data_IF_995070937211
#
_entry.id   IF_995070937211
#
_cell.length_a   1.000
_cell.length_b   1.000
_cell.length_c   1.000
_cell.angle_alpha   90.00
_cell.angle_beta   90.00
_cell.angle_gamma   90.00
#
_symmetry.space_group_name_H-M   'P 1'
#
loop_
_entity.id
_entity.type
_entity.pdbx_description
1 polymer ?
#
# COMPACT_ATOMS: atom_id res chain seq x y z
N UNK A 1 -24.11 17.85 17.28
CA UNK A 1 -23.00 16.96 17.32
C UNK A 1 -23.63 15.42 16.41
N UNK A 2 -22.87 15.83 15.45
CA UNK A 2 -23.31 14.63 14.32
C UNK A 2 -22.61 13.44 15.40
N UNK A 3 -23.68 12.65 15.03
CA UNK A 3 -23.80 10.95 16.01
C UNK A 3 -23.04 10.26 14.66
N UNK A 4 -22.14 9.07 14.95
CA UNK A 4 -21.69 8.59 13.88
C UNK A 4 -21.98 6.94 14.41
N UNK A 5 -22.74 6.27 13.25
CA UNK A 5 -22.99 5.11 12.88
C UNK A 5 -21.63 3.81 12.89
N UNK A 6 -21.81 4.29 14.97
CA UNK A 6 -20.29 2.95 15.29
C UNK A 6 -20.38 2.00 14.57
N UNK A 7 -21.07 0.71 14.16
CA UNK A 7 -21.28 -0.67 13.53
C UNK A 7 -20.45 -0.27 12.22
N UNK A 8 -20.92 0.73 11.40
CA UNK A 8 -20.34 0.41 10.08
C UNK A 8 -19.26 1.13 9.83
N UNK A 9 -19.00 2.24 10.84
CA UNK A 9 -17.91 2.48 10.55
C UNK A 9 -16.39 2.21 11.35
N UNK A 10 -17.28 0.98 12.25
CA UNK A 10 -16.03 -0.18 12.54
C UNK A 10 -16.11 -1.06 11.86
N UNK A 11 -17.11 -1.30 11.13
CA UNK A 11 -16.90 -2.73 9.54
C UNK A 11 -15.87 -2.07 8.81
N UNK A 12 -16.11 -0.20 8.33
CA UNK A 12 -15.62 -0.13 7.35
C UNK A 12 -13.59 0.18 7.72
N UNK A 13 -13.70 0.13 9.19
CA UNK A 13 -11.97 0.28 9.66
C UNK A 13 -11.56 -1.08 9.49
N UNK A 14 -12.34 -1.71 9.89
CA UNK A 14 -11.73 -3.59 9.82
C UNK A 14 -11.20 -3.96 8.59
N UNK A 15 -12.18 -3.58 7.53
CA UNK A 15 -12.03 -3.84 6.03
C UNK A 15 -10.99 -3.55 5.57
N UNK A 16 -10.51 -2.45 6.00
CA UNK A 16 -9.71 -1.58 5.56
C UNK A 16 -7.97 -1.76 6.20
N UNK A 17 -8.38 -2.70 7.35
CA UNK A 17 -6.91 -3.13 7.95
C UNK A 17 -7.09 -4.48 7.00
N UNK A 18 -7.85 -5.16 6.91
CA UNK A 18 -7.44 -6.28 6.09
C UNK A 18 -7.35 -6.38 4.70
N UNK A 19 -7.77 -5.33 3.70
CA UNK A 19 -7.21 -4.82 2.43
C UNK A 19 -5.95 -4.39 3.02
N UNK A 20 -5.46 -3.57 4.00
CA UNK A 20 -3.86 -3.03 4.24
C UNK A 20 -3.01 -4.18 4.73
N UNK A 21 -3.45 -5.35 5.45
CA UNK A 21 -2.67 -6.27 5.14
C UNK A 21 -2.76 -7.30 4.28
N UNK A 22 -2.87 -7.47 3.81
CA UNK A 22 -3.85 -8.64 2.02
C UNK A 22 -2.77 -7.82 1.19
N UNK A 23 -2.98 -6.44 1.05
CA UNK A 23 -1.84 -5.61 -0.09
C UNK A 23 -0.51 -5.33 0.50
N UNK A 24 -0.53 -5.40 1.79
CA UNK A 24 1.19 -5.29 2.14
C UNK A 24 2.07 -6.67 1.96
N UNK A 25 1.26 -7.93 2.53
CA UNK A 25 2.02 -9.12 2.35
C UNK A 25 2.43 -9.22 1.20
N UNK A 26 1.35 -8.89 0.04
CA UNK A 26 1.62 -9.26 -1.48
C UNK A 26 2.31 -8.66 -1.95
N UNK A 27 2.66 -7.38 -1.78
CA UNK A 27 3.81 -6.61 -2.64
C UNK A 27 5.15 -7.18 -1.77
N UNK A 28 5.26 -7.06 -0.44
CA UNK A 28 6.17 -7.70 0.17
C UNK A 28 6.81 -8.74 -0.35
N UNK A 29 6.01 -10.02 -0.63
CA UNK A 29 6.91 -10.92 -1.17
C UNK A 29 6.91 -10.17 -2.84
N UNK A 30 6.81 -9.94 -3.68
CA UNK A 30 6.51 -9.05 -5.05
C UNK A 30 8.38 -8.53 -4.87
N UNK A 31 8.50 -7.66 -4.06
CA UNK A 31 9.72 -6.90 -3.70
C UNK A 31 10.96 -8.01 -3.25
N UNK A 32 10.63 -9.43 -2.09
CA UNK A 32 11.32 -10.08 -1.96
C UNK A 32 11.81 -11.50 -3.06
N UNK A 33 10.71 -11.37 -4.37
CA UNK A 33 11.01 -12.10 -5.41
C UNK A 33 12.15 -11.35 -6.76
N UNK A 34 12.14 -9.97 -6.09
CA UNK A 34 13.22 -9.40 -7.35
C UNK A 34 14.64 -9.16 -6.41
N UNK A 35 14.49 -9.42 -5.45
CA UNK A 35 16.20 -9.29 -4.43
C UNK A 35 16.78 -10.96 -4.62
N UNK A 36 15.94 -11.69 -4.74
CA UNK A 36 16.14 -13.05 -4.56
C UNK A 36 16.52 -13.94 -5.92
N UNK A 37 15.85 -12.73 -6.95
CA UNK A 37 16.31 -12.93 -8.45
C UNK A 37 15.42 -14.31 -8.96
N UNK A 38 14.14 -13.87 -8.48
CA UNK A 38 13.29 -15.56 -8.54
C UNK A 38 13.11 -15.86 -10.14
N UNK A 39 12.97 -17.21 -10.09
CA UNK A 39 12.47 -17.62 -11.54
C UNK A 39 11.14 -16.58 -11.95
N UNK A 40 10.17 -16.33 -11.22
CA UNK A 40 9.07 -15.58 -11.62
C UNK A 40 9.08 -14.28 -10.94
N UNK A 41 8.76 -13.01 -11.78
CA UNK A 41 9.29 -11.68 -10.73
C UNK A 41 7.86 -11.03 -10.84
N UNK A 42 7.02 -11.03 -10.46
CA UNK A 42 5.89 -10.34 -10.28
C UNK A 42 5.59 -9.02 -9.84
N UNK A 43 6.89 -7.64 -10.63
CA UNK A 43 6.55 -6.48 -10.33
C UNK A 43 6.37 -5.33 -11.09
N UNK A 44 5.45 -4.47 -10.85
CA UNK A 44 4.68 -3.58 -11.12
C UNK A 44 4.94 -2.48 -10.06
N UNK A 45 4.52 -1.26 -10.79
CA UNK A 45 4.63 0.03 -10.12
C UNK A 45 3.41 0.25 -9.05
N UNK A 46 2.39 -0.73 -9.49
CA UNK A 46 0.84 -0.91 -8.77
C UNK A 46 1.65 -1.92 -6.87
N UNK A 47 2.48 -2.97 -7.44
CA UNK A 47 3.04 -3.27 -5.88
C UNK A 47 3.97 -2.26 -5.26
N UNK A 48 4.57 -1.41 -5.83
CA UNK A 48 4.91 -0.44 -4.86
C UNK A 48 3.87 0.45 -4.76
N UNK A 49 3.14 0.97 -5.44
CA UNK A 49 2.04 1.67 -4.78
C UNK A 49 1.38 0.56 -3.31
N UNK A 50 1.02 -0.06 -3.92
CA UNK A 50 0.88 -0.57 -2.62
C UNK A 50 1.53 -1.20 -0.97
N UNK A 51 2.59 -1.48 -1.44
CA UNK A 51 3.61 -1.14 -0.23
C UNK A 51 3.65 0.61 0.68
N UNK A 52 4.06 1.23 -0.19
CA UNK A 52 3.85 3.02 0.22
C UNK A 52 2.43 3.63 0.70
N UNK A 53 1.47 2.98 -0.03
CA UNK A 53 0.08 3.02 0.68
C UNK A 53 -0.07 2.33 2.11
N UNK A 54 0.11 1.58 2.45
CA UNK A 54 0.03 0.47 3.44
C UNK A 54 -0.32 1.64 4.61
N UNK A 55 0.95 2.11 5.13
CA UNK A 55 0.97 3.30 5.97
C UNK A 55 0.12 4.06 6.05
N UNK A 56 -0.15 4.87 5.39
CA UNK A 56 -1.62 5.24 5.13
C UNK A 56 -2.64 5.13 5.44
N UNK A 57 -3.14 3.91 4.63
CA UNK A 57 -4.58 3.01 5.20
C UNK A 57 -4.19 2.52 6.27
N UNK A 58 -3.29 1.92 7.11
CA UNK A 58 -3.22 1.48 8.34
C UNK A 58 -3.73 2.95 9.44
N UNK A 59 -3.51 3.84 8.96
CA UNK A 59 -3.36 5.39 9.87
C UNK A 59 -4.65 5.57 9.56
N UNK A 60 -5.70 4.81 8.32
CA UNK A 60 -7.22 5.62 8.14
C UNK A 60 -7.74 4.27 9.37
N UNK A 61 -7.21 3.26 8.94
CA UNK A 61 -8.21 2.13 9.98
C UNK A 61 -8.02 2.72 11.09
N UNK A 62 -6.59 3.17 11.88
CA UNK A 62 -6.90 3.24 13.21
C UNK A 62 -7.61 4.76 13.75
N UNK A 63 -7.74 5.47 13.16
CA UNK A 63 -9.05 6.93 13.24
C UNK A 63 -10.04 6.29 13.01
N UNK A 64 -10.63 5.34 12.17
CA UNK A 64 -11.97 4.97 11.88
C UNK A 64 -11.94 4.00 13.14
N UNK A 65 -11.45 2.85 13.95
CA UNK A 65 -11.30 2.04 14.96
C UNK A 65 -11.76 3.69 16.18
N UNK A 66 -10.67 4.64 16.17
CA UNK A 66 -11.06 5.45 17.61
C UNK A 66 -12.22 6.59 16.96
N UNK A 67 -12.22 6.52 16.36
CA UNK A 67 -13.87 7.41 16.15
C UNK A 67 -15.34 6.06 16.19
N UNK A 68 -15.07 4.99 15.88
CA UNK A 68 -16.32 4.08 16.53
C UNK A 68 -16.27 4.00 18.25
N UNK A 69 -15.01 4.14 18.72
CA UNK A 69 -14.80 3.89 20.18
C UNK A 69 -15.77 5.18 20.84
N UNK A 70 -14.78 6.32 20.43
CA UNK A 70 -14.89 7.96 21.41
C UNK A 70 -16.36 8.45 20.51
N UNK A 71 -16.60 7.73 19.53
CA UNK A 71 -18.01 8.66 18.82
C UNK A 71 -18.12 10.04 18.55
N UNK A 72 -16.94 10.39 17.89
CA UNK A 72 -16.55 12.01 17.61
C UNK A 72 -15.77 11.59 16.20
N UNK A 73 -16.22 12.75 15.55
CA UNK A 73 -15.50 12.64 14.74
C UNK A 73 -14.05 13.10 14.71
N UNK A 74 -13.05 12.97 13.99
CA UNK A 74 -11.82 13.04 14.14
C UNK A 74 -11.15 13.17 12.73
N UNK A 75 -10.64 14.54 12.68
CA UNK A 75 -9.74 14.86 11.31
C UNK A 75 -8.53 14.35 11.89
N UNK A 76 -8.21 13.89 10.06
CA UNK A 76 -6.71 13.72 10.09
C UNK A 76 -6.01 14.94 10.16
N UNK A 77 -5.39 15.41 11.38
CA UNK A 77 -4.58 16.24 11.54
C UNK A 77 -3.02 15.76 12.15
N UNK A 78 -1.94 16.62 11.96
CA UNK A 78 -1.01 16.53 12.69
C UNK A 78 0.46 16.09 11.95
N UNK A 79 1.16 15.77 12.21
CA UNK A 79 2.70 15.45 11.86
C UNK A 79 2.49 14.09 11.02
N UNK A 80 1.71 13.34 11.77
CA UNK A 80 2.12 11.97 11.21
C UNK A 80 1.33 11.59 9.78
N UNK A 81 -0.05 12.34 9.75
CA UNK A 81 -0.92 12.71 8.72
C UNK A 81 0.19 13.31 7.21
N UNK A 82 0.51 14.02 7.59
CA UNK A 82 1.73 15.22 6.53
C UNK A 82 2.96 13.46 6.48
N UNK A 83 3.50 13.00 7.29
CA UNK A 83 4.50 12.06 6.79
C UNK A 83 4.40 10.90 5.93
N UNK A 84 2.55 10.77 6.54
CA UNK A 84 2.15 9.23 6.13
C UNK A 84 2.22 9.50 4.20
N UNK A 85 1.51 10.67 3.97
CA UNK A 85 1.06 11.57 3.10
C UNK A 85 2.62 12.04 1.98
N UNK A 86 3.34 12.73 2.51
CA UNK A 86 4.96 12.83 2.01
C UNK A 86 5.56 11.39 1.19
N UNK A 87 5.30 10.15 2.45
CA UNK A 87 6.09 8.93 2.51
C UNK A 87 5.57 8.16 0.90
N UNK A 88 3.86 8.20 1.09
CA UNK A 88 2.83 7.79 -0.45
C UNK A 88 4.08 8.21 -1.58
N UNK A 89 3.65 9.99 -2.00
CA UNK A 89 4.19 10.49 -2.77
C UNK A 89 5.86 10.18 -3.17
N UNK A 90 6.89 10.30 -2.57
CA UNK A 90 7.96 9.87 -2.68
C UNK A 90 8.26 8.22 -3.16
N UNK A 91 7.17 7.33 -2.31
CA UNK A 91 6.75 5.83 -2.81
C UNK A 91 6.30 5.73 -4.08
N UNK A 92 5.50 6.49 -4.55
CA UNK A 92 4.99 6.42 -6.09
C UNK A 92 6.40 6.84 -6.71
N UNK A 93 6.47 7.74 -6.86
CA UNK A 93 7.57 8.52 -7.72
C UNK A 93 8.65 6.83 -7.63
N UNK A 94 9.16 6.50 -6.64
CA UNK A 94 10.38 5.33 -6.70
C UNK A 94 10.19 4.58 -7.31
N UNK A 95 8.74 4.18 -6.94
CA UNK A 95 7.93 2.32 -7.33
C UNK A 95 7.69 2.79 -8.95
N UNK A 96 7.82 4.07 -9.51
CA UNK A 96 7.13 4.30 -11.02
C UNK A 96 8.67 4.31 -11.49
N UNK A 97 9.87 4.99 -11.51
CA UNK A 97 11.22 4.63 -11.89
C UNK A 97 12.12 3.30 -11.46
N UNK A 98 11.41 2.93 -10.54
CA UNK A 98 12.02 1.07 -10.18
C UNK A 98 11.68 0.27 -10.82
N UNK A 99 10.11 0.55 -11.30
CA UNK A 99 9.74 -0.45 -12.98
C UNK A 99 10.31 -0.33 -13.94
N UNK A 100 10.54 0.82 -14.17
CA UNK A 100 11.29 1.58 -15.43
C UNK A 100 12.59 0.58 -15.00
N UNK A 101 13.55 0.47 -14.68
CA UNK A 101 15.03 0.38 -13.76
C UNK A 101 14.67 -1.33 -14.19
N UNK A 102 14.07 -1.65 -13.37
CA UNK A 102 13.61 -3.49 -13.48
C UNK A 102 13.54 -3.71 -14.84
N UNK A 103 12.32 -3.24 -15.78
CA UNK A 103 12.26 -3.81 -17.12
C UNK A 103 13.88 -3.59 -18.17
N UNK A 104 14.16 -2.65 -17.59
CA UNK A 104 15.53 -2.75 -18.59
C UNK A 104 16.81 -3.32 -18.43
N UNK A 105 16.70 -3.49 -17.11
CA UNK A 105 17.93 -4.30 -16.40
C UNK A 105 18.00 -5.57 -16.11
N UNK A 106 16.94 -6.21 -16.44
CA UNK A 106 16.83 -7.74 -15.88
C UNK A 106 16.50 -8.14 -17.35
N UNK A 107 16.29 -7.75 -18.90
CA UNK A 107 16.87 -8.24 -19.82
C UNK A 107 18.55 -8.64 -19.94
N UNK A 108 19.09 -8.02 -19.51
CA UNK A 108 20.73 -8.57 -19.08
C UNK A 108 21.48 -9.31 -18.39
N UNK A 109 19.88 -9.63 -17.26
CA UNK A 109 20.06 -10.88 -16.63
C UNK A 109 19.50 -12.38 -17.31
N UNK A 110 18.93 -12.13 -18.20
CA UNK A 110 18.47 -13.47 -19.23
C UNK A 110 17.03 -13.42 -18.96
N UNK A 111 16.36 -12.24 -18.35
CA UNK A 111 14.78 -12.47 -17.98
C UNK A 111 13.97 -11.83 -18.83
N UNK A 112 12.89 -12.99 -19.62
CA UNK A 112 11.80 -12.41 -20.36
C UNK A 112 10.80 -11.67 -19.99
N UNK A 113 10.45 -10.63 -20.53
CA UNK A 113 9.01 -10.08 -20.27
C UNK A 113 7.86 -11.49 -20.89
N UNK A 114 7.40 -12.08 -19.50
CA UNK A 114 6.10 -12.71 -19.60
C UNK A 114 4.89 -12.14 -20.52
N UNK A 115 4.65 -12.67 -21.42
CA UNK A 115 3.50 -11.73 -21.87
C UNK A 115 2.18 -11.95 -20.95
N UNK A 116 1.44 -10.78 -21.15
CA UNK A 116 0.10 -11.21 -20.59
C UNK A 116 -0.39 -12.07 -21.31
N UNK A 117 -0.83 -13.59 -20.71
CA UNK A 117 -1.89 -14.24 -21.24
C UNK A 117 -3.20 -13.65 -21.25
N UNK A 118 -3.44 -12.84 -22.17
CA UNK A 118 -4.91 -12.39 -22.36
C UNK A 118 -6.23 -12.97 -21.78
#
# INVERSE_FOLDING_TARGET
MVKINRPLVGAFAVFIFLLTCFTGWFSFNSYLDVLQLNDVIVFSWKVGLMVFGSPLLFYFSYLGFYMAIKNKPIGMHGIFANVCGYLFFIGVVISFVASMYISFNFRSYGYEICPKIS
#
